data_IF_716568474287
#
_entry.id   IF_716568474287
#
_cell.length_a   1.000
_cell.length_b   1.000
_cell.length_c   1.000
_cell.angle_alpha   90.00
_cell.angle_beta   90.00
_cell.angle_gamma   90.00
#
_symmetry.space_group_name_H-M   'P 1'
#
loop_
_entity.id
_entity.type
_entity.pdbx_description
1 polymer ?
#
# COMPACT_ATOMS: atom_id res chain seq x y z
N UNK A 1 2.75 0.99 24.33
CA UNK A 1 3.72 -0.02 24.17
C UNK A 1 3.53 -1.29 23.16
N UNK A 2 2.82 -1.92 23.88
CA UNK A 2 2.45 -3.22 22.80
C UNK A 2 1.85 -2.69 21.60
N UNK A 3 0.83 -1.83 21.54
CA UNK A 3 0.37 -1.25 20.28
C UNK A 3 0.95 -0.68 19.11
N UNK A 4 2.04 -0.46 19.42
CA UNK A 4 2.94 0.26 18.69
C UNK A 4 3.57 -0.71 17.83
N UNK A 5 3.86 -2.22 18.22
CA UNK A 5 4.07 -3.21 17.41
C UNK A 5 3.27 -3.82 16.76
N UNK A 6 1.78 -3.26 16.53
CA UNK A 6 1.19 -3.96 15.76
C UNK A 6 1.14 -3.65 14.30
N UNK A 7 1.69 -2.07 13.94
CA UNK A 7 1.89 -1.54 12.87
C UNK A 7 3.40 -2.04 11.85
N UNK A 8 3.16 -2.08 11.30
CA UNK A 8 3.99 -3.00 10.34
C UNK A 8 4.09 -2.20 8.99
N UNK A 9 4.88 -1.56 8.20
CA UNK A 9 5.15 -0.27 7.22
C UNK A 9 4.79 -1.18 5.94
N UNK A 10 4.34 -0.96 4.79
CA UNK A 10 4.46 -1.38 4.04
C UNK A 10 4.64 -1.06 2.35
N UNK A 11 5.42 -1.36 1.70
CA UNK A 11 5.57 -0.58 0.15
C UNK A 11 4.72 -1.64 -0.92
N UNK A 12 3.85 -1.04 -1.11
CA UNK A 12 3.04 -2.24 -2.75
C UNK A 12 3.23 -0.80 -3.22
N UNK A 13 3.81 -1.56 -4.97
CA UNK A 13 3.83 -1.46 -6.17
C UNK A 13 2.93 -1.74 -7.23
N UNK A 14 2.16 -0.71 -8.14
CA UNK A 14 1.01 -1.42 -8.56
C UNK A 14 1.27 -1.06 -10.33
N UNK A 15 1.05 -0.95 -11.16
CA UNK A 15 0.94 -0.78 -12.58
C UNK A 15 0.37 0.34 -12.73
N UNK A 16 0.48 1.00 -13.34
CA UNK A 16 0.17 2.43 -13.76
C UNK A 16 0.22 3.17 -12.56
N UNK A 17 -0.90 4.61 -13.45
CA UNK A 17 -1.14 5.85 -12.42
C UNK A 17 -2.36 6.29 -12.40
N UNK A 18 -2.65 5.68 -10.62
CA UNK A 18 -3.91 5.97 -10.23
C UNK A 18 -4.15 7.25 -9.82
N UNK A 19 -5.62 7.42 -10.03
CA UNK A 19 -6.32 8.81 -9.64
C UNK A 19 -6.72 8.90 -8.51
N UNK A 20 -7.17 10.41 -8.30
CA UNK A 20 -7.80 10.33 -7.24
C UNK A 20 -8.84 9.74 -6.30
N UNK A 21 -9.83 9.22 -7.39
CA UNK A 21 -10.71 8.35 -6.77
C UNK A 21 -10.45 6.70 -6.38
N UNK A 22 -9.56 6.40 -7.39
CA UNK A 22 -9.00 4.34 -7.19
C UNK A 22 -7.75 5.11 -5.72
N UNK A 23 -7.38 5.94 -5.58
CA UNK A 23 -6.74 5.95 -4.22
C UNK A 23 -7.14 6.36 -3.13
N UNK A 24 -8.77 6.55 -3.10
CA UNK A 24 -9.18 6.75 -2.07
C UNK A 24 -9.46 5.30 -1.61
N UNK A 25 -9.62 4.24 -2.50
CA UNK A 25 -9.57 2.83 -1.97
C UNK A 25 -8.84 2.67 -0.62
N UNK A 26 -7.47 3.18 -0.70
CA UNK A 26 -6.76 2.95 0.30
C UNK A 26 -6.33 3.71 1.63
N UNK A 27 -7.37 4.12 2.41
CA UNK A 27 -7.32 4.91 3.09
C UNK A 27 -5.98 4.75 3.83
N UNK A 28 -5.48 5.56 4.24
CA UNK A 28 -4.43 5.78 5.47
C UNK A 28 -2.87 5.57 4.51
N UNK A 29 -2.87 5.09 3.26
CA UNK A 29 -2.00 5.02 2.29
C UNK A 29 -1.48 5.99 1.95
N UNK A 30 -0.52 6.46 1.51
CA UNK A 30 0.62 7.08 1.16
C UNK A 30 0.43 6.97 -0.85
N UNK A 31 0.63 7.36 -1.55
CA UNK A 31 0.71 6.92 -3.05
C UNK A 31 1.71 8.52 -3.60
N UNK A 32 2.73 7.52 -4.50
CA UNK A 32 3.62 8.04 -5.12
C UNK A 32 3.85 7.71 -6.62
N UNK A 33 3.38 8.78 -7.63
CA UNK A 33 3.94 8.24 -9.03
C UNK A 33 5.61 7.72 -9.21
N UNK A 34 5.93 6.98 -9.66
CA UNK A 34 7.05 6.65 -10.07
C UNK A 34 7.22 5.69 -11.63
N UNK A 35 7.46 6.46 -12.76
CA UNK A 35 7.39 6.27 -14.27
C UNK A 35 5.66 5.86 -14.57
N UNK A 36 5.70 4.66 -14.68
CA UNK A 36 4.01 4.11 -14.58
C UNK A 36 3.67 3.78 -14.11
N UNK A 37 4.20 3.46 -13.03
CA UNK A 37 4.10 2.51 -11.73
C UNK A 37 3.38 3.87 -10.58
N UNK A 38 2.50 3.43 -9.81
CA UNK A 38 2.31 3.67 -8.30
C UNK A 38 2.61 3.34 -7.26
N UNK A 39 3.15 3.92 -6.02
CA UNK A 39 3.31 3.04 -5.30
C UNK A 39 2.81 3.40 -4.03
N UNK A 40 2.12 2.25 -3.36
CA UNK A 40 1.41 2.74 -2.10
C UNK A 40 2.13 2.46 -0.86
N UNK A 41 1.89 3.13 -0.04
CA UNK A 41 2.94 2.98 1.24
C UNK A 41 2.00 3.88 2.50
N UNK A 42 2.45 2.73 3.20
CA UNK A 42 1.68 2.74 5.00
C UNK A 42 1.58 2.23 6.20
N UNK A 43 1.02 2.03 6.97
CA UNK A 43 1.52 1.20 7.69
C UNK A 43 -0.14 0.45 7.50
N UNK A 44 0.61 -0.86 8.35
CA UNK A 44 -0.82 -2.09 8.02
C UNK A 44 -0.34 -2.75 9.67
N UNK A 45 -2.05 -3.02 9.79
CA UNK A 45 -1.82 -3.27 11.61
C UNK A 45 -1.86 -4.59 10.95
N UNK A 46 -2.23 -5.18 10.59
CA UNK A 46 -1.88 -6.94 10.65
C UNK A 46 -1.83 -7.39 9.31
N UNK A 47 -1.72 -9.30 9.22
CA UNK A 47 -1.47 -9.08 8.12
C UNK A 47 -3.21 -9.55 7.30
N UNK A 48 -4.42 -9.48 8.36
CA UNK A 48 -5.75 -9.75 7.44
C UNK A 48 -5.37 -8.35 6.68
N UNK A 49 -4.64 -7.13 7.16
CA UNK A 49 -5.15 -6.09 6.89
C UNK A 49 -4.63 -5.56 5.22
N UNK A 50 -2.94 -6.73 5.58
CA UNK A 50 -2.45 -6.70 4.34
C UNK A 50 -2.80 -7.08 3.12
N UNK A 51 -3.65 -8.41 3.13
CA UNK A 51 -4.84 -9.05 2.80
C UNK A 51 -5.51 -8.22 1.91
N UNK A 52 -6.11 -7.59 2.97
CA UNK A 52 -7.27 -6.83 2.15
C UNK A 52 -6.96 -5.60 1.59
N UNK A 53 -6.14 -5.14 1.49
CA UNK A 53 -5.18 -4.54 0.83
C UNK A 53 -4.85 -4.71 -0.61
N UNK A 54 -4.48 -6.57 -0.64
CA UNK A 54 -4.04 -6.90 -2.26
C UNK A 54 -5.53 -7.41 -2.60
N UNK A 55 -6.60 -7.69 -1.89
CA UNK A 55 -7.95 -8.28 -2.29
C UNK A 55 -8.49 -6.82 -3.20
N UNK A 56 -8.32 -5.40 -2.37
CA UNK A 56 -8.44 -4.34 -3.05
C UNK A 56 -8.12 -4.18 -4.75
N UNK A 57 -6.65 -4.16 -4.49
CA UNK A 57 -6.11 -4.09 -5.68
C UNK A 57 -6.27 -5.44 -6.84
N UNK A 58 -6.25 -6.69 -6.28
CA UNK A 58 -6.76 -7.37 -7.04
C UNK A 58 -8.76 -6.90 -7.46
N UNK A 59 -10.05 -6.50 -6.89
CA UNK A 59 -11.05 -6.01 -7.25
C UNK A 59 -10.75 -4.99 -8.32
N UNK A 60 -9.99 -3.79 -8.05
CA UNK A 60 -10.07 -2.84 -9.26
C UNK A 60 -9.38 -2.83 -10.14
N UNK A 61 -9.06 -4.44 -10.59
CA UNK A 61 -8.46 -4.57 -11.92
C UNK A 61 -6.96 -4.21 -11.76
N UNK A 62 -6.12 -4.37 -10.96
CA UNK A 62 -5.13 -3.44 -10.92
C UNK A 62 -3.91 -4.13 -10.93
N UNK A 63 -2.28 -4.50 -11.60
CA UNK A 63 -1.73 -5.43 -11.29
C UNK A 63 -0.78 -5.18 -10.61
N UNK A 64 -0.52 -6.35 -9.49
CA UNK A 64 0.08 -6.09 -8.91
C UNK A 64 1.63 -6.83 -8.97
N UNK A 65 2.79 -5.49 -8.72
CA UNK A 65 3.89 -5.92 -9.21
C UNK A 65 5.03 -6.27 -8.17
N UNK A 66 4.67 -5.74 -6.87
CA UNK A 66 5.88 -5.80 -5.52
C UNK A 66 5.00 -5.57 -4.69
N UNK A 67 5.47 -6.18 -3.27
CA UNK A 67 5.02 -5.87 -2.14
C UNK A 67 5.84 -6.31 -1.18
N UNK A 68 6.40 -5.16 -0.30
CA UNK A 68 7.76 -4.79 0.16
C UNK A 68 7.57 -4.54 1.41
N UNK A 69 7.86 -4.96 2.44
CA UNK A 69 8.19 -4.80 4.03
C UNK A 69 9.07 -3.71 4.65
N UNK A 70 8.83 -2.63 4.88
CA UNK A 70 9.69 -1.77 5.39
C UNK A 70 9.46 -1.36 6.39
N UNK A 71 10.63 -1.34 7.41
CA UNK A 71 10.66 -0.49 8.81
C UNK A 71 10.91 0.96 8.83
N UNK A 72 11.11 1.51 7.77
CA UNK A 72 11.31 2.72 7.18
C UNK A 72 10.25 3.82 7.13
N UNK A 73 9.32 4.09 8.27
CA UNK A 73 8.60 5.29 7.50
C UNK A 73 8.73 6.13 7.26
N UNK A 74 10.32 6.74 7.21
CA UNK A 74 10.77 8.19 6.61
C UNK A 74 11.51 8.01 4.87
N UNK A 75 11.15 6.48 4.38
CA UNK A 75 10.67 6.14 2.89
C UNK A 75 10.97 6.92 1.98
N UNK A 76 9.68 7.29 2.10
CA UNK A 76 8.90 8.27 0.81
C UNK A 76 9.65 9.28 1.22
#
# INVERSE_FOLDING_TARGET
MAEQMGLVWYEIRVRGLLGETLLGAFPGMRARAHEKETVLYGPVADQAALYGVLAEIEALGLELLEVRRTRDQNHF
#
